data_IF_671759941843
#
_entry.id   IF_671759941843
#
_cell.length_a   1.000
_cell.length_b   1.000
_cell.length_c   1.000
_cell.angle_alpha   90.00
_cell.angle_beta   90.00
_cell.angle_gamma   90.00
#
_symmetry.space_group_name_H-M   'P 1'
#
loop_
_entity.id
_entity.type
_entity.pdbx_description
1 polymer ?
#
# COMPACT_ATOMS: atom_id res chain seq x y z
N UNK A 1 9.47 7.17 14.79
CA UNK A 1 8.16 6.55 15.52
C UNK A 1 6.77 7.79 15.07
N UNK A 2 6.98 8.75 15.63
CA UNK A 2 5.39 9.66 15.87
C UNK A 2 5.25 10.20 14.44
N UNK A 3 5.61 10.64 13.35
CA UNK A 3 5.03 10.81 11.93
C UNK A 3 4.44 9.14 10.84
N UNK A 4 4.70 8.52 11.52
CA UNK A 4 3.84 7.29 11.13
C UNK A 4 2.63 6.64 12.04
N UNK A 5 2.61 7.21 13.17
CA UNK A 5 1.08 7.34 13.59
C UNK A 5 0.16 8.07 13.49
N UNK A 6 0.92 9.12 12.23
CA UNK A 6 -0.14 10.16 12.12
C UNK A 6 -1.56 9.70 11.13
N UNK A 7 -1.44 8.41 10.26
CA UNK A 7 -2.24 7.86 9.68
C UNK A 7 -1.63 8.11 7.72
N UNK A 8 -2.30 7.77 6.98
CA UNK A 8 -2.28 8.13 5.56
C UNK A 8 -2.84 9.43 5.05
N UNK A 9 -4.07 10.13 5.72
CA UNK A 9 -4.42 10.95 5.67
C UNK A 9 -3.35 12.35 6.12
N UNK A 10 -2.98 12.29 6.67
CA UNK A 10 -1.87 13.24 6.99
C UNK A 10 -0.76 12.87 6.62
N UNK A 11 -0.02 11.75 6.15
CA UNK A 11 1.54 11.53 5.65
C UNK A 11 1.32 11.94 4.20
N UNK A 12 0.39 11.23 3.60
CA UNK A 12 -0.06 11.39 1.98
C UNK A 12 -0.44 12.89 1.65
N UNK A 13 -0.71 13.88 2.15
CA UNK A 13 -0.36 15.23 1.66
C UNK A 13 0.55 15.68 1.55
N UNK A 14 1.72 15.42 2.78
CA UNK A 14 2.94 16.10 2.85
C UNK A 14 3.82 15.18 2.21
N UNK A 15 3.67 14.01 1.57
CA UNK A 15 4.75 13.02 0.53
C UNK A 15 3.89 13.93 -0.58
N UNK A 16 2.59 13.85 -1.18
CA UNK A 16 2.38 14.64 -2.13
C UNK A 16 2.77 16.05 -3.18
N UNK A 17 2.64 16.78 -1.24
CA UNK A 17 3.40 17.82 -1.76
C UNK A 17 4.51 18.29 -1.75
N UNK A 18 5.47 17.40 -1.21
CA UNK A 18 6.94 17.27 -1.58
C UNK A 18 7.02 16.38 -2.98
N UNK A 19 6.25 15.82 -3.64
CA UNK A 19 6.84 15.10 -4.53
C UNK A 19 6.80 16.36 -5.60
N UNK A 20 5.21 16.91 -5.77
CA UNK A 20 5.26 18.47 -6.61
C UNK A 20 6.01 19.25 -6.37
N UNK A 21 6.63 19.67 -5.47
CA UNK A 21 7.98 20.51 -5.16
C UNK A 21 8.94 20.24 -6.06
N UNK A 22 9.31 19.11 -5.65
CA UNK A 22 10.28 18.12 -6.44
C UNK A 22 9.90 18.29 -8.28
N UNK A 23 9.30 17.89 -8.45
CA UNK A 23 8.75 18.74 -10.13
C UNK A 23 8.69 19.70 -10.50
N UNK A 24 8.68 20.12 -9.41
CA UNK A 24 8.52 22.43 -10.13
C UNK A 24 7.52 22.99 -10.15
N UNK A 25 6.74 22.09 -9.39
CA UNK A 25 5.25 22.66 -9.31
C UNK A 25 5.38 24.03 -7.78
N UNK A 26 4.70 25.15 -8.23
CA UNK A 26 4.59 26.43 -7.16
C UNK A 26 4.01 25.99 -5.81
N UNK A 27 4.89 26.24 -4.91
CA UNK A 27 4.23 25.35 -3.48
C UNK A 27 2.70 25.88 -3.11
N UNK A 28 2.10 26.66 -3.04
CA UNK A 28 0.88 26.78 -3.04
C UNK A 28 0.31 25.78 -4.01
N UNK A 29 0.30 25.36 -5.50
CA UNK A 29 -0.47 24.50 -6.35
C UNK A 29 0.40 22.88 -5.87
N UNK A 30 1.48 22.70 -5.40
CA UNK A 30 1.73 21.65 -4.47
C UNK A 30 1.07 21.13 -3.19
N UNK A 31 0.80 22.37 -2.55
CA UNK A 31 0.40 22.00 -1.27
C UNK A 31 -1.03 21.43 -1.27
N UNK A 32 -1.47 22.41 -2.11
CA UNK A 32 -3.52 22.40 -2.73
C UNK A 32 -3.61 21.08 -3.30
N UNK A 33 -2.52 20.62 -3.99
CA UNK A 33 -2.71 19.11 -4.46
C UNK A 33 -2.90 17.92 -3.48
N UNK A 34 -1.65 17.99 -2.73
CA UNK A 34 -1.84 17.30 -1.24
C UNK A 34 -2.66 17.15 -0.41
N UNK A 35 -3.13 18.49 -0.67
CA UNK A 35 -3.95 18.46 0.61
C UNK A 35 -5.81 17.45 -0.04
N UNK A 36 -5.69 17.72 -1.56
CA UNK A 36 -6.79 17.17 -2.00
C UNK A 36 -6.64 15.50 -1.78
N UNK A 37 -5.76 15.07 -2.01
CA UNK A 37 -5.04 13.70 -1.77
C UNK A 37 -5.54 13.31 -0.13
N UNK A 38 -5.26 14.47 1.07
CA UNK A 38 -5.79 13.90 1.89
C UNK A 38 -6.98 13.72 2.48
N UNK A 39 -7.94 14.67 1.59
CA UNK A 39 -9.39 14.75 1.84
C UNK A 39 -10.22 13.42 1.19
N UNK A 40 -8.99 13.07 0.15
CA UNK A 40 -9.72 11.55 -0.49
C UNK A 40 -9.60 10.75 0.47
N UNK A 41 -8.21 10.89 1.32
CA UNK A 41 -7.95 9.65 2.09
C UNK A 41 -8.95 9.62 3.36
N UNK A 42 -9.41 10.84 4.04
CA UNK A 42 -10.03 10.82 4.88
C UNK A 42 -11.78 10.77 4.48
N UNK A 43 -11.97 11.06 2.87
CA UNK A 43 -13.42 10.29 2.52
C UNK A 43 -13.64 8.62 2.67
N UNK A 44 -12.49 8.33 2.35
CA UNK A 44 -12.31 6.41 2.20
C UNK A 44 -12.29 6.10 2.87
N UNK A 45 -11.18 6.39 4.40
CA UNK A 45 -11.28 5.85 5.78
C UNK A 45 -12.79 5.96 5.94
N UNK A 46 -13.57 7.12 5.90
CA UNK A 46 -15.18 7.33 6.00
C UNK A 46 -16.02 6.02 5.77
N UNK A 47 -16.04 5.71 4.17
CA UNK A 47 -16.50 5.01 3.88
C UNK A 47 -16.35 3.65 3.88
N UNK A 48 -14.95 3.06 4.13
CA UNK A 48 -14.69 1.63 5.04
C UNK A 48 -15.42 1.62 6.36
N UNK A 49 -15.02 2.62 6.90
CA UNK A 49 -15.89 2.17 8.22
C UNK A 49 -17.14 2.03 8.44
N UNK A 50 -18.32 3.12 7.22
CA UNK A 50 -19.46 3.14 7.37
C UNK A 50 -19.51 1.28 6.61
N UNK A 51 -18.73 0.85 5.81
CA UNK A 51 -19.20 -0.62 5.11
C UNK A 51 -18.65 -1.35 6.26
N UNK A 52 -18.03 -1.56 6.89
CA UNK A 52 -17.74 -2.43 8.31
C UNK A 52 -18.69 -2.40 9.18
N UNK A 53 -19.07 -1.34 9.32
CA UNK A 53 -20.32 -1.20 10.53
C UNK A 53 -21.30 -1.70 10.17
N UNK A 54 -21.72 -1.54 8.75
CA UNK A 54 -23.21 -2.17 8.42
C UNK A 54 -23.13 -3.21 8.04
N UNK A 55 -21.90 -4.22 7.66
CA UNK A 55 -21.33 -5.31 7.43
C UNK A 55 -21.26 -6.25 8.75
N UNK A 56 -20.94 -5.64 9.84
CA UNK A 56 -20.72 -6.68 10.70
C UNK A 56 -22.21 -7.24 11.15
N UNK A 57 -23.02 -6.96 11.95
CA UNK A 57 -24.40 -7.41 12.23
C UNK A 57 -24.77 -8.39 11.26
N UNK A 58 -24.75 -8.05 9.96
CA UNK A 58 -24.94 -9.64 8.80
C UNK A 58 -23.89 -10.56 9.17
N UNK A 59 -22.78 -10.74 8.90
CA UNK A 59 -21.96 -11.30 9.29
C UNK A 59 -22.09 -11.90 10.59
N UNK A 60 -22.30 -11.26 11.77
CA UNK A 60 -22.04 -11.88 13.11
C UNK A 60 -23.63 -12.81 12.95
N UNK A 61 -24.73 -12.75 12.15
CA UNK A 61 -25.69 -13.55 11.84
C UNK A 61 -25.82 -14.65 11.53
N UNK A 62 -24.89 -14.16 10.04
CA UNK A 62 -24.69 -16.02 9.85
C UNK A 62 -23.82 -16.55 10.39
N UNK A 63 -22.46 -15.84 10.67
CA UNK A 63 -21.83 -16.71 12.11
C UNK A 63 -22.58 -17.36 12.88
N UNK A 64 -23.64 -17.04 13.40
CA UNK A 64 -24.82 -17.56 14.87
C UNK A 64 -25.60 -18.91 13.74
N UNK A 65 -26.10 -18.39 12.39
CA UNK A 65 -26.94 -19.27 11.87
C UNK A 65 -26.14 -20.69 11.58
N UNK A 66 -25.06 -20.66 11.26
CA UNK A 66 -24.28 -21.49 10.64
C UNK A 66 -23.10 -22.25 11.35
N UNK A 67 -23.24 -22.04 13.36
CA UNK A 67 -22.58 -22.33 14.09
C UNK A 67 -20.92 -21.81 13.50
N UNK A 68 -20.25 -21.08 13.05
CA UNK A 68 -19.32 -20.69 12.64
C UNK A 68 -18.69 -19.83 13.61
N UNK A 69 -17.46 -20.29 13.94
CA UNK A 69 -16.64 -19.68 14.87
C UNK A 69 -16.10 -18.28 14.30
N UNK A 70 -16.15 -17.70 13.48
CA UNK A 70 -15.64 -16.55 12.90
C UNK A 70 -15.45 -15.49 13.52
N UNK A 71 -14.01 -15.75 13.72
CA UNK A 71 -13.22 -14.49 14.09
C UNK A 71 -12.75 -13.45 12.98
N UNK A 72 -13.96 -12.41 13.00
CA UNK A 72 -13.93 -11.35 11.63
C UNK A 72 -12.34 -10.07 12.74
N UNK A 73 -11.69 -10.25 11.60
CA UNK A 73 -10.92 -9.37 11.79
C UNK A 73 -10.59 -8.37 10.71
N UNK A 74 -10.76 -6.79 11.32
CA UNK A 74 -11.10 -5.93 10.37
C UNK A 74 -9.83 -5.57 9.97
N UNK A 75 -9.17 -5.87 9.18
CA UNK A 75 -7.66 -6.09 8.21
C UNK A 75 -8.66 -5.01 7.29
N UNK A 76 -8.54 -3.65 7.58
CA UNK A 76 -8.62 -2.68 6.54
C UNK A 76 -7.53 -2.60 5.94
N UNK A 77 -7.69 -2.00 4.85
CA UNK A 77 -6.30 -1.74 4.09
C UNK A 77 -5.07 -0.73 4.91
N UNK A 78 -5.56 0.30 5.53
CA UNK A 78 -4.96 1.03 7.19
C UNK A 78 -4.56 0.66 7.74
N UNK A 79 -5.17 -0.80 8.69
CA UNK A 79 -4.49 -1.44 9.63
C UNK A 79 -3.03 -2.97 8.65
N UNK A 80 -3.59 -3.22 8.13
CA UNK A 80 -2.90 -4.34 6.70
C UNK A 80 -1.47 -3.05 6.55
N UNK A 81 -1.78 -1.81 5.86
CA UNK A 81 -0.39 -1.28 5.77
C UNK A 81 0.39 -0.76 7.22
N UNK A 82 -0.10 -0.43 7.91
CA UNK A 82 0.73 -0.20 9.25
C UNK A 82 1.20 -1.74 9.59
N UNK A 83 0.60 -2.61 9.85
CA UNK A 83 1.40 -3.52 9.94
C UNK A 83 2.48 -4.02 9.17
N UNK A 84 2.04 -4.03 7.83
CA UNK A 84 3.05 -4.43 7.00
C UNK A 84 4.56 -3.62 7.36
N UNK A 85 4.73 -2.24 7.51
CA UNK A 85 5.64 -0.81 7.04
C UNK A 85 6.10 -1.32 8.77
N UNK A 86 5.09 -1.79 9.72
CA UNK A 86 5.80 -1.95 11.05
C UNK A 86 7.01 -3.66 11.37
N UNK A 87 7.00 -3.92 9.71
CA UNK A 87 7.67 -5.69 10.21
C UNK A 87 9.06 -5.31 9.62
N UNK A 88 10.42 -5.92 9.79
CA UNK A 88 12.09 -5.96 9.58
C UNK A 88 11.77 -5.87 7.93
N UNK A 89 10.53 -6.14 7.18
CA UNK A 89 10.65 -6.44 5.27
C UNK A 89 10.20 -5.03 5.13
N UNK A 90 9.04 -4.13 5.82
CA UNK A 90 8.41 -3.27 5.34
C UNK A 90 9.16 -2.11 5.19
N UNK A 91 10.54 -2.15 6.62
CA UNK A 91 11.25 -0.94 6.69
C UNK A 91 12.09 -0.87 5.21
N UNK A 92 12.28 -1.50 4.34
CA UNK A 92 13.06 -1.58 3.15
C UNK A 92 12.57 -1.76 2.16
N UNK A 93 11.53 -1.85 2.03
CA UNK A 93 10.59 -2.23 0.81
C UNK A 93 10.58 -1.04 -0.07
N UNK A 94 10.39 -0.20 0.36
CA UNK A 94 10.05 1.30 -0.53
C UNK A 94 11.52 1.23 -1.09
N UNK A 95 12.72 1.92 -0.68
CA UNK A 95 14.14 1.46 -1.65
C UNK A 95 13.73 0.43 -2.31
N UNK A 96 14.11 -0.71 -1.96
CA UNK A 96 14.22 -2.06 -2.69
C UNK A 96 12.77 -1.87 -3.88
N UNK A 97 11.88 -1.76 -3.93
CA UNK A 97 10.88 -1.73 -4.86
C UNK A 97 11.27 -0.12 -5.66
N UNK A 98 11.28 0.72 -5.74
CA UNK A 98 12.14 2.03 -6.45
C UNK A 98 13.20 1.37 -7.07
N UNK A 99 14.48 0.75 -6.43
CA UNK A 99 15.49 0.45 -7.23
C UNK A 99 15.12 -0.76 -8.15
N UNK A 100 14.52 -1.99 -7.59
CA UNK A 100 14.19 -2.42 -8.50
C UNK A 100 13.40 -2.27 -9.87
N UNK A 101 12.13 -0.94 -10.06
CA UNK A 101 11.56 -0.23 -10.95
C UNK A 101 12.79 0.33 -11.81
N UNK A 102 13.46 1.22 -11.21
CA UNK A 102 15.00 1.88 -12.04
C UNK A 102 15.49 0.89 -12.84
N UNK A 103 15.61 -0.34 -11.94
CA UNK A 103 16.52 -1.23 -12.50
C UNK A 103 16.11 -1.83 -14.46
N UNK A 104 14.74 -2.13 -13.59
CA UNK A 104 14.01 -2.81 -14.79
C UNK A 104 13.58 -1.35 -16.53
N UNK A 105 13.58 -0.36 -15.80
CA UNK A 105 13.14 0.70 -16.56
C UNK A 105 15.18 0.83 -17.53
N UNK A 106 15.89 0.83 -16.91
CA UNK A 106 17.39 0.96 -17.59
C UNK A 106 17.44 0.02 -18.40
N UNK A 107 17.03 -1.47 -17.46
CA UNK A 107 17.43 -2.78 -18.75
C UNK A 107 16.12 -2.63 -19.93
N UNK A 108 14.95 -1.52 -19.50
CA UNK A 108 13.87 -1.39 -20.54
C UNK A 108 13.28 -2.79 -20.44
N UNK A 109 13.60 -3.69 -19.30
CA UNK A 109 12.22 -4.94 -19.13
C UNK A 109 10.39 -4.30 -18.76
N UNK A 110 10.77 -3.19 -18.24
CA UNK A 110 9.76 -2.35 -18.21
C UNK A 110 9.20 -0.93 -19.06
N UNK A 111 8.15 -0.59 -18.79
CA UNK A 111 7.82 1.07 -19.45
C UNK A 111 7.33 1.86 -18.31
N UNK A 112 6.80 0.72 -17.12
CA UNK A 112 5.64 1.64 -16.22
C UNK A 112 7.12 1.88 -15.26
N UNK A 113 6.49 3.27 -14.34
CA UNK A 113 7.17 4.03 -13.30
C UNK A 113 6.21 4.14 -12.44
N UNK A 114 6.41 3.09 -11.35
CA UNK A 114 5.59 2.99 -9.99
C UNK A 114 6.56 4.14 -9.26
N UNK A 115 6.07 4.80 -8.64
CA UNK A 115 6.41 5.80 -7.77
C UNK A 115 5.26 5.74 -6.33
N UNK A 116 4.21 4.83 -6.57
CA UNK A 116 3.27 5.17 -5.57
C UNK A 116 3.41 4.19 -4.20
N UNK A 117 4.59 5.18 -3.59
CA UNK A 117 5.19 4.67 -2.11
C UNK A 117 3.68 3.81 -1.47
N UNK A 118 2.60 4.65 -1.34
CA UNK A 118 1.86 4.17 -0.46
C UNK A 118 1.20 2.79 -0.49
N UNK A 119 0.92 2.21 -2.22
CA UNK A 119 0.68 0.94 -2.70
C UNK A 119 1.98 0.13 -2.57
N UNK A 120 2.96 0.39 -1.87
CA UNK A 120 4.18 -0.46 -1.72
C UNK A 120 3.64 -1.04 -0.46
N UNK A 121 2.74 -0.87 0.61
CA UNK A 121 2.38 -2.07 1.28
C UNK A 121 2.39 -2.99 0.84
N UNK A 122 1.05 -3.50 0.02
CA UNK A 122 1.37 -4.80 -0.99
C UNK A 122 2.19 -5.49 -0.33
N UNK A 123 3.19 -5.27 -1.26
CA UNK A 123 4.59 -5.97 -1.58
C UNK A 123 5.11 -6.07 0.33
N UNK A 124 5.06 -5.43 0.90
CA UNK A 124 5.49 -5.56 2.38
C UNK A 124 4.75 -6.04 3.29
N UNK A 125 3.72 -6.14 2.78
CA UNK A 125 2.81 -7.45 3.51
C UNK A 125 2.70 -8.30 3.30
N UNK A 126 2.72 -8.98 1.66
CA UNK A 126 3.30 -10.20 0.88
C UNK A 126 4.78 -10.34 1.48
N UNK A 127 5.84 -10.04 1.11
CA UNK A 127 6.95 -10.12 2.20
C UNK A 127 6.70 -10.24 3.61
N UNK A 128 5.58 -9.60 4.32
CA UNK A 128 6.27 -9.84 5.74
C UNK A 128 5.80 -10.96 6.31
N UNK A 129 4.27 -11.50 5.28
CA UNK A 129 3.56 -12.99 5.64
C UNK A 129 4.86 -13.91 5.01
N UNK A 130 5.44 -14.23 4.25
CA UNK A 130 6.56 -15.17 3.92
C UNK A 130 7.56 -15.17 4.51
N UNK A 131 7.86 -13.82 5.38
CA UNK A 131 8.57 -14.11 6.58
C UNK A 131 8.65 -14.40 7.78
N UNK A 132 7.59 -14.52 8.29
CA UNK A 132 6.72 -15.16 9.55
C UNK A 132 6.54 -17.10 8.91
N UNK A 133 6.15 -17.00 7.68
CA UNK A 133 6.40 -18.66 7.19
C UNK A 133 7.13 -19.35 7.56
N UNK A 134 8.35 -18.83 7.33
CA UNK A 134 9.75 -18.90 6.76
C UNK A 134 10.81 -18.88 8.00
N UNK A 135 10.51 -18.63 9.36
CA UNK A 135 10.98 -18.60 10.46
C UNK A 135 11.88 -17.42 10.40
N UNK A 136 11.19 -15.91 9.96
CA UNK A 136 11.84 -14.41 10.33
C UNK A 136 13.25 -15.09 9.35
N UNK A 137 12.98 -15.45 8.32
CA UNK A 137 13.84 -15.14 6.99
C UNK A 137 13.56 -14.04 6.36
N UNK A 138 14.39 -13.23 6.26
CA UNK A 138 14.69 -12.20 5.51
C UNK A 138 14.81 -12.14 4.05
N UNK A 139 15.61 -12.98 3.70
CA UNK A 139 15.72 -13.42 2.26
C UNK A 139 14.28 -13.70 1.26
N UNK A 140 13.98 -14.72 2.04
CA UNK A 140 12.00 -15.16 1.79
C UNK A 140 11.36 -13.76 1.60
N UNK A 141 11.46 -13.27 2.25
CA UNK A 141 10.33 -12.10 2.55
C UNK A 141 10.69 -10.93 1.26
N UNK A 142 12.14 -10.31 1.44
CA UNK A 142 12.38 -9.41 0.37
C UNK A 142 12.45 -10.13 -0.92
N UNK A 143 12.12 -11.55 -1.50
CA UNK A 143 12.31 -12.29 -2.79
C UNK A 143 10.63 -12.26 -3.19
N UNK A 144 9.77 -12.66 -2.25
CA UNK A 144 8.47 -12.98 -2.24
C UNK A 144 7.42 -11.06 -3.09
N UNK A 145 8.54 -10.54 -1.97
CA UNK A 145 8.35 -9.23 -2.28
C UNK A 145 8.29 -8.88 -3.69
N UNK A 146 9.68 -8.52 -4.08
CA UNK A 146 10.46 -8.42 -5.19
C UNK A 146 9.65 -9.22 -6.58
N UNK A 147 9.22 -10.36 -6.05
CA UNK A 147 8.83 -11.52 -7.44
C UNK A 147 7.42 -10.93 -7.67
N UNK A 148 6.58 -10.91 -6.15
CA UNK A 148 5.27 -10.23 -6.75
C UNK A 148 5.39 -8.28 -7.24
N UNK A 149 6.18 -7.69 -6.97
CA UNK A 149 6.71 -6.03 -7.42
C UNK A 149 6.69 -6.44 -8.85
N UNK A 150 7.36 -7.15 -9.33
CA UNK A 150 8.18 -7.76 -11.02
C UNK A 150 7.04 -7.77 -11.71
N UNK A 151 6.01 -8.83 -11.40
CA UNK A 151 4.76 -9.68 -11.86
C UNK A 151 3.94 -8.25 -11.86
N UNK A 152 3.87 -7.26 -11.27
CA UNK A 152 2.57 -6.44 -10.88
C UNK A 152 3.42 -4.80 -12.06
N UNK A 153 4.12 -5.23 -12.24
CA UNK A 153 4.86 -3.83 -13.65
C UNK A 153 4.73 -4.92 -14.98
N UNK A 154 5.04 -6.16 -14.98
CA UNK A 154 5.10 -6.89 -16.40
C UNK A 154 3.24 -6.88 -16.46
N UNK A 155 2.27 -6.74 -15.75
CA UNK A 155 1.04 -6.55 -15.35
C UNK A 155 0.81 -5.83 -15.97
N UNK A 156 0.78 -4.64 -15.98
CA UNK A 156 0.92 -2.87 -15.82
C UNK A 156 1.11 -2.78 -17.34
N UNK A 157 2.36 -2.76 -17.42
CA UNK A 157 3.13 -3.06 -18.97
C UNK A 157 1.84 -3.58 -19.94
N UNK A 158 1.39 -4.80 -19.89
CA UNK A 158 0.32 -5.33 -20.86
C UNK A 158 -0.90 -4.63 -21.16
N UNK A 159 -1.41 -4.50 -19.57
CA UNK A 159 -2.79 -4.22 -19.46
C UNK A 159 -2.94 -2.30 -19.96
N UNK A 160 -1.92 -1.61 -19.81
CA UNK A 160 -1.70 -0.12 -20.18
C UNK A 160 -2.28 0.08 -21.58
N UNK A 161 -1.71 -0.77 -22.30
CA UNK A 161 -2.52 -0.07 -24.09
C UNK A 161 -4.24 -0.21 -24.17
N UNK A 162 -4.76 -1.31 -23.06
CA UNK A 162 -6.09 -1.34 -22.99
C UNK A 162 -7.04 -0.67 -22.31
N UNK A 163 -6.73 0.53 -21.42
CA UNK A 163 -6.99 1.18 -20.85
C UNK A 163 -6.74 2.70 -21.75
N UNK A 164 -5.84 2.79 -22.36
CA UNK A 164 -5.16 4.31 -23.38
C UNK A 164 -6.85 4.69 -24.52
#
# INVERSE_FOLDING_TARGET
>A
MYIIGLGASVMMPIIFTVIGLCIGMKFGKALRSGLYVGVGFVGLGIVTSLLTTNFKDPLDLISSIYDLDLKVFDMGWPAAAAVAYNTAVGVLIIPICLGVNLLMLLTKTTRTVNIDLWNYWHFAFIGAVVYFVFDENLYWGYFASIVCYVITLVIADRTASKFQ
#
